data_IF_897638797936
#
_entry.id   IF_897638797936
#
_cell.length_a   1.000
_cell.length_b   1.000
_cell.length_c   1.000
_cell.angle_alpha   90.00
_cell.angle_beta   90.00
_cell.angle_gamma   90.00
#
_symmetry.space_group_name_H-M   'P 1'
#
loop_
_entity.id
_entity.type
_entity.pdbx_description
1 polymer ?
#
# COMPACT_ATOMS: atom_id res chain seq x y z
N UNK A 1 10.98 -7.38 2.01
CA UNK A 1 12.33 -6.45 1.88
C UNK A 1 12.35 -5.51 1.93
N UNK A 2 11.07 -4.55 2.94
CA UNK A 2 10.68 -3.19 3.25
C UNK A 2 11.55 -2.81 4.66
N UNK A 3 12.26 -3.66 5.15
CA UNK A 3 12.96 -3.73 6.57
C UNK A 3 14.20 -3.30 6.65
N UNK A 4 14.81 -3.85 5.00
CA UNK A 4 15.87 -2.95 4.65
C UNK A 4 16.67 -1.84 4.61
N UNK A 5 15.99 -0.94 4.09
CA UNK A 5 15.77 0.47 3.77
C UNK A 5 15.99 1.42 4.91
N UNK A 6 15.20 1.14 6.12
CA UNK A 6 14.92 2.15 6.82
C UNK A 6 15.21 1.77 8.46
N UNK A 7 16.56 1.24 8.70
CA UNK A 7 16.49 1.05 10.09
C UNK A 7 18.20 1.70 10.47
N UNK A 8 18.85 2.78 10.42
CA UNK A 8 19.64 3.71 10.78
C UNK A 8 19.80 3.71 12.45
N UNK A 9 18.89 3.71 12.94
CA UNK A 9 18.90 3.95 14.18
C UNK A 9 18.17 2.56 15.31
N UNK A 10 19.04 2.48 16.52
CA UNK A 10 19.42 1.63 17.35
C UNK A 10 18.12 1.52 18.46
N UNK A 11 17.09 0.45 17.71
CA UNK A 11 15.75 0.41 18.28
C UNK A 11 15.45 0.20 19.79
N UNK A 12 16.32 -0.04 20.80
CA UNK A 12 16.67 -0.22 22.11
C UNK A 12 15.76 0.64 23.12
N UNK A 13 15.98 1.79 22.68
CA UNK A 13 15.55 3.13 23.55
C UNK A 13 13.80 3.86 23.03
N UNK A 14 13.85 3.11 21.81
CA UNK A 14 12.47 4.00 21.32
C UNK A 14 10.98 3.88 21.77
N UNK A 15 10.72 4.47 21.91
CA UNK A 15 8.84 4.55 22.57
C UNK A 15 8.06 3.08 21.87
N UNK A 16 7.27 2.51 22.34
CA UNK A 16 6.67 1.64 21.52
C UNK A 16 5.75 1.99 20.87
N UNK A 17 4.76 2.84 20.81
CA UNK A 17 4.21 4.06 19.96
C UNK A 17 4.99 4.35 18.62
N UNK A 18 6.11 4.53 19.12
CA UNK A 18 7.16 5.40 17.79
C UNK A 18 7.18 4.06 16.88
N UNK A 19 7.59 2.73 17.56
CA UNK A 19 7.61 1.52 16.91
C UNK A 19 6.81 0.96 15.78
N UNK A 20 5.54 1.19 16.40
CA UNK A 20 4.57 0.67 15.81
C UNK A 20 4.14 1.69 14.86
N UNK A 21 4.26 3.17 14.93
CA UNK A 21 4.22 3.89 13.65
C UNK A 21 4.98 4.06 12.91
N UNK A 22 6.55 3.42 12.73
CA UNK A 22 7.22 3.14 11.69
C UNK A 22 7.04 1.71 11.17
N UNK A 23 6.69 1.15 12.21
CA UNK A 23 5.79 -0.11 11.64
C UNK A 23 4.49 -0.27 10.13
N UNK A 24 3.69 1.00 11.15
CA UNK A 24 2.42 0.95 10.24
C UNK A 24 2.66 2.41 9.00
N UNK A 25 4.02 2.91 8.83
CA UNK A 25 4.33 3.45 7.47
C UNK A 25 5.33 2.47 6.88
N UNK A 26 6.28 1.51 7.31
CA UNK A 26 6.93 0.93 6.21
C UNK A 26 5.74 -0.79 5.62
N UNK A 27 4.59 -0.58 6.61
CA UNK A 27 3.64 -1.49 6.06
C UNK A 27 3.12 -0.49 4.81
N UNK A 28 2.87 0.56 5.10
CA UNK A 28 2.07 1.32 3.87
C UNK A 28 2.81 1.62 2.62
N UNK A 29 4.07 2.21 3.22
CA UNK A 29 5.60 2.04 1.99
C UNK A 29 4.97 0.80 1.24
N UNK A 30 5.32 -0.25 1.70
CA UNK A 30 5.50 -1.64 0.76
C UNK A 30 3.97 -2.26 -0.26
N UNK A 31 3.02 -1.50 0.79
CA UNK A 31 1.59 -1.59 0.00
C UNK A 31 1.91 -0.42 -1.71
N UNK A 32 2.36 0.63 -0.97
CA UNK A 32 2.56 1.56 -2.35
C UNK A 32 3.26 1.44 -3.53
N UNK A 33 4.59 0.47 -2.92
CA UNK A 33 5.55 -0.36 -3.76
C UNK A 33 5.13 -1.09 -4.36
N UNK A 34 4.19 -2.49 -3.76
CA UNK A 34 3.75 -3.54 -4.80
C UNK A 34 2.55 -3.38 -5.46
N UNK A 35 1.45 -2.48 -5.34
CA UNK A 35 0.47 -2.10 -5.91
C UNK A 35 0.99 -0.05 -6.58
N UNK A 36 2.11 -0.03 -7.57
CA UNK A 36 2.13 1.35 -7.64
C UNK A 36 0.49 1.93 -8.99
N UNK A 37 0.31 3.28 -7.87
CA UNK A 37 -0.63 3.76 -8.70
C UNK A 37 -0.66 4.12 -10.40
N UNK A 38 0.14 4.50 -11.03
CA UNK A 38 0.43 4.79 -12.01
C UNK A 38 0.19 3.36 -13.39
N UNK A 39 0.74 2.04 -12.37
CA UNK A 39 0.60 0.64 -12.83
C UNK A 39 -0.72 0.71 -12.77
N UNK A 40 -1.41 0.51 -12.20
CA UNK A 40 -2.85 0.32 -11.15
C UNK A 40 -3.75 0.93 -12.48
N UNK A 41 -3.90 2.53 -12.55
CA UNK A 41 -4.68 3.17 -13.76
C UNK A 41 -4.58 2.79 -15.03
N UNK A 42 -3.68 2.01 -15.54
CA UNK A 42 -3.58 1.42 -17.31
C UNK A 42 -4.66 0.03 -17.24
N UNK A 43 -4.96 -0.68 -15.71
CA UNK A 43 -5.62 -1.41 -14.97
C UNK A 43 -7.34 -0.83 -14.99
N UNK A 44 -7.37 -0.09 -14.53
CA UNK A 44 -8.71 0.33 -13.55
C UNK A 44 -9.73 0.53 -14.46
N UNK A 45 -9.86 1.22 -15.97
CA UNK A 45 -10.82 1.02 -16.86
C UNK A 45 -11.36 -0.22 -17.68
N UNK A 46 -10.51 -1.29 -17.09
CA UNK A 46 -10.63 -2.85 -17.78
C UNK A 46 -10.81 -3.77 -16.69
N UNK A 47 -10.29 -3.40 -15.41
CA UNK A 47 -10.72 -4.15 -14.61
C UNK A 47 -12.13 -5.09 -14.19
N UNK A 48 -12.93 -6.19 -14.20
CA UNK A 48 -13.97 -6.64 -13.99
C UNK A 48 -14.20 -7.27 -12.70
N UNK A 49 -12.66 -7.36 -12.22
CA UNK A 49 -12.60 -8.01 -10.82
C UNK A 49 -11.68 -7.97 -9.87
N UNK A 50 -11.72 -8.42 -8.39
CA UNK A 50 -10.59 -7.94 -7.86
C UNK A 50 -9.43 -9.13 -8.09
N UNK A 51 -9.93 -10.53 -8.34
CA UNK A 51 -8.92 -11.78 -9.00
C UNK A 51 -7.94 -11.34 -9.84
N UNK A 52 -8.51 -10.66 -10.88
CA UNK A 52 -7.14 -10.23 -11.86
C UNK A 52 -6.49 -9.50 -11.38
N UNK A 53 -6.44 -8.37 -9.82
CA UNK A 53 -5.58 -7.90 -9.72
C UNK A 53 -4.78 -8.64 -8.70
N UNK A 54 -5.02 -9.58 -8.24
CA UNK A 54 -4.68 -10.85 -7.70
C UNK A 54 -3.56 -11.26 -7.95
N UNK A 55 -3.89 -11.80 -9.68
CA UNK A 55 -3.06 -13.05 -10.31
C UNK A 55 -1.96 -11.72 -11.01
N UNK A 56 -1.76 -10.25 -11.52
CA UNK A 56 -1.43 -9.62 -12.24
C UNK A 56 -0.20 -9.20 -11.27
N UNK A 57 -0.64 -8.33 -10.16
CA UNK A 57 0.73 -7.75 -8.57
C UNK A 57 1.04 -9.45 -7.89
N UNK A 58 0.76 -10.65 -8.24
CA UNK A 58 0.50 -11.62 -7.14
C UNK A 58 0.89 -11.31 -5.77
N UNK A 59 -0.06 -10.96 -5.34
CA UNK A 59 -0.07 -9.90 -3.80
C UNK A 59 -1.32 -10.89 -3.26
N UNK A 60 -1.48 -11.15 -2.01
CA UNK A 60 -2.86 -11.94 -1.41
C UNK A 60 -3.91 -10.45 -1.71
N UNK A 61 -5.03 -11.29 -1.97
CA UNK A 61 -6.29 -10.44 -1.81
C UNK A 61 -6.89 -9.63 -0.88
N UNK A 62 -6.43 -9.74 0.32
CA UNK A 62 -6.79 -8.65 1.47
C UNK A 62 -6.18 -7.38 0.94
N UNK A 63 -4.52 -7.54 0.62
CA UNK A 63 -3.54 -6.53 0.32
C UNK A 63 -4.29 -5.94 -0.68
N UNK A 64 -4.62 -6.70 -2.12
CA UNK A 64 -5.16 -6.11 -3.02
C UNK A 64 -6.45 -5.29 -2.93
N UNK A 65 -7.47 -5.25 -2.14
CA UNK A 65 -8.56 -5.18 -1.77
C UNK A 65 -8.11 -3.61 -1.28
N UNK A 66 -7.31 -3.76 0.12
CA UNK A 66 -7.00 -2.39 0.51
C UNK A 66 -6.62 -1.44 -0.17
N UNK A 67 -5.58 -2.01 -0.74
CA UNK A 67 -5.26 -1.01 -1.78
C UNK A 67 -6.03 -0.32 -2.91
N UNK A 68 -7.08 -0.65 -3.34
CA UNK A 68 -8.11 -0.55 -4.23
C UNK A 68 -9.00 0.60 -3.37
N UNK A 69 -9.22 0.02 -2.37
CA UNK A 69 -10.11 1.10 -1.56
C UNK A 69 -9.42 2.24 -1.31
N UNK A 70 -8.06 2.22 -0.89
CA UNK A 70 -7.40 3.62 -0.48
C UNK A 70 -7.41 4.58 -1.62
N UNK A 71 -6.99 3.88 -2.64
CA UNK A 71 -7.26 4.74 -4.48
C UNK A 71 -8.44 5.22 -4.37
N UNK A 72 -9.75 4.59 -4.71
CA UNK A 72 -10.68 5.04 -4.32
C UNK A 72 -11.18 6.13 -3.61
N UNK A 73 -10.96 5.77 -2.39
CA UNK A 73 -10.73 7.00 -1.53
C UNK A 73 -10.61 8.54 -1.67
N UNK A 74 -8.75 8.12 -2.61
CA UNK A 74 -8.40 9.32 -2.76
C UNK A 74 -9.05 10.04 -3.97
N UNK A 75 -9.47 9.59 -4.98
CA UNK A 75 -10.05 9.99 -5.77
C UNK A 75 -11.73 10.55 -5.63
N UNK A 76 -12.66 10.42 -4.62
CA UNK A 76 -13.54 10.73 -3.92
C UNK A 76 -13.10 12.38 -3.13
N UNK A 77 -12.47 12.18 -2.74
CA UNK A 77 -11.71 13.29 -2.13
C UNK A 77 -11.09 14.33 -3.25
N UNK A 78 -11.18 13.82 -4.15
CA UNK A 78 -10.42 14.72 -5.19
C UNK A 78 -11.21 15.45 -5.94
N UNK A 79 -12.49 14.71 -6.33
CA UNK A 79 -13.60 15.30 -7.06
C UNK A 79 -14.36 16.15 -6.18
N UNK A 80 -14.21 16.26 -4.80
CA UNK A 80 -15.11 16.99 -3.43
C UNK A 80 -14.44 18.43 -3.84
N UNK A 81 -13.46 19.23 -4.66
CA UNK A 81 -12.82 20.43 -4.46
C UNK A 81 -12.63 20.50 -6.20
#
# INVERSE_FOLDING_TARGET
>A
MAHFFEHSNDQRFTDPHFVQFQERQAHTFALYASMPRFILNNYIPSIQSITELVEIFQLPEPFVRKRVNSILQQEVMKNSF
#
